data_IF_072716320456
#
_entry.id   IF_072716320456
#
_cell.length_a   1.000
_cell.length_b   1.000
_cell.length_c   1.000
_cell.angle_alpha   90.00
_cell.angle_beta   90.00
_cell.angle_gamma   90.00
#
_symmetry.space_group_name_H-M   'P 1'
#
loop_
_entity.id
_entity.type
_entity.pdbx_description
1 polymer ?
#
# COMPACT_ATOMS: atom_id res chain seq x y z
N UNK A 1 6.91 21.48 -12.87
CA UNK A 1 6.97 20.82 -11.94
C UNK A 1 7.59 19.52 -11.09
N UNK A 2 8.47 19.89 -10.57
CA UNK A 2 8.95 18.43 -10.27
C UNK A 2 8.56 17.41 -9.29
N UNK A 3 8.63 16.28 -10.06
CA UNK A 3 7.87 14.64 -9.25
C UNK A 3 9.27 14.20 -9.13
N UNK A 4 9.39 13.70 -7.78
CA UNK A 4 10.14 12.46 -7.42
C UNK A 4 9.68 11.27 -7.41
N UNK A 5 10.35 10.18 -7.88
CA UNK A 5 9.93 8.86 -7.88
C UNK A 5 10.69 7.97 -7.12
N UNK A 6 9.87 7.62 -6.02
CA UNK A 6 10.78 7.05 -5.10
C UNK A 6 10.73 5.19 -5.10
N UNK A 7 11.96 4.74 -4.93
CA UNK A 7 12.11 3.18 -5.81
C UNK A 7 12.83 2.50 -4.99
N UNK A 8 12.33 1.48 -3.49
CA UNK A 8 12.64 1.23 -2.44
C UNK A 8 13.27 -0.55 -3.38
N UNK A 9 14.33 -0.53 -3.30
CA UNK A 9 14.89 -1.84 -3.87
C UNK A 9 16.24 -2.88 -2.68
N UNK A 10 15.89 -3.84 -3.60
CA UNK A 10 16.21 -5.16 -2.07
C UNK A 10 16.33 -5.84 -3.01
N UNK A 11 17.31 -6.91 -3.45
CA UNK A 11 17.72 -7.87 -4.37
C UNK A 11 16.54 -8.46 -5.57
N UNK A 12 16.49 -7.15 -6.80
CA UNK A 12 15.40 -7.01 -7.30
C UNK A 12 16.68 -6.99 -8.84
N UNK A 13 17.05 -7.98 -9.03
CA UNK A 13 18.20 -7.99 -10.45
C UNK A 13 17.04 -8.37 -11.57
N UNK A 14 16.09 -9.14 -11.20
CA UNK A 14 15.53 -9.93 -12.55
C UNK A 14 14.22 -8.89 -12.95
N UNK A 15 14.11 -7.83 -12.14
CA UNK A 15 13.05 -7.10 -12.87
C UNK A 15 13.49 -5.94 -12.79
N UNK A 16 14.28 -5.19 -11.88
CA UNK A 16 14.64 -3.95 -11.99
C UNK A 16 15.09 -3.68 -13.39
N UNK A 17 15.40 -3.41 -14.02
CA UNK A 17 15.92 -3.46 -15.39
C UNK A 17 15.15 -2.74 -16.47
N UNK A 18 13.94 -3.51 -15.93
CA UNK A 18 12.72 -3.35 -17.28
C UNK A 18 11.88 -2.37 -16.48
N UNK A 19 11.59 -1.90 -14.65
CA UNK A 19 11.36 -0.93 -14.40
C UNK A 19 11.69 -0.16 -14.46
N UNK A 20 13.24 0.16 -14.21
CA UNK A 20 14.02 1.30 -14.89
C UNK A 20 13.72 1.91 -16.19
N UNK A 21 13.76 0.86 -16.41
CA UNK A 21 13.63 1.04 -18.12
C UNK A 21 12.18 2.13 -18.80
N UNK A 22 10.90 1.41 -17.61
CA UNK A 22 9.88 2.14 -17.74
C UNK A 22 9.90 3.75 -16.90
N UNK A 23 10.53 3.81 -16.75
CA UNK A 23 10.89 5.51 -15.67
C UNK A 23 11.29 6.36 -16.70
N UNK A 24 12.53 5.46 -17.14
CA UNK A 24 13.02 5.98 -18.43
C UNK A 24 12.38 6.73 -19.27
N UNK A 25 11.99 5.99 -19.70
CA UNK A 25 10.22 6.52 -20.99
C UNK A 25 9.42 6.96 -20.55
N UNK A 26 9.40 7.68 -19.41
CA UNK A 26 8.23 8.81 -19.04
C UNK A 26 8.22 9.79 -19.84
N UNK A 27 7.09 10.18 -20.79
CA UNK A 27 6.66 11.13 -21.20
C UNK A 27 6.81 12.36 -20.75
N UNK A 28 6.50 12.82 -19.13
CA UNK A 28 6.68 13.74 -18.48
C UNK A 28 8.39 14.10 -17.84
N UNK A 29 8.51 15.10 -18.38
CA UNK A 29 10.56 15.15 -18.49
C UNK A 29 10.77 15.14 -17.07
N UNK A 30 10.39 16.43 -16.55
CA UNK A 30 10.36 17.41 -15.28
C UNK A 30 10.20 15.72 -13.82
N UNK A 31 11.48 15.25 -13.98
CA UNK A 31 11.31 14.23 -13.11
C UNK A 31 12.93 13.84 -12.61
N UNK A 32 12.83 13.09 -11.21
CA UNK A 32 14.20 12.93 -10.61
C UNK A 32 13.32 11.20 -10.02
N UNK A 33 14.50 10.26 -10.11
CA UNK A 33 14.18 8.45 -10.31
C UNK A 33 15.22 8.71 -8.95
N UNK A 34 14.67 8.29 -7.57
CA UNK A 34 14.97 8.22 -6.26
C UNK A 34 15.52 6.38 -6.37
N UNK A 35 16.52 5.81 -6.69
CA UNK A 35 16.47 4.56 -6.47
C UNK A 35 17.42 4.50 -5.22
N UNK A 36 16.83 3.83 -3.78
CA UNK A 36 17.03 3.27 -2.30
C UNK A 36 17.32 1.77 -1.92
N UNK A 37 18.81 1.31 -2.92
CA UNK A 37 18.94 -0.02 -2.68
C UNK A 37 19.38 -0.36 -1.24
N UNK A 38 18.57 -1.14 -0.75
CA UNK A 38 18.95 -1.63 0.72
C UNK A 38 19.23 -2.88 1.41
N UNK A 39 20.48 -2.60 0.52
CA UNK A 39 21.91 -3.57 0.80
C UNK A 39 21.84 -4.78 0.13
N UNK A 40 21.32 -4.51 -1.13
CA UNK A 40 21.28 -6.35 -2.03
C UNK A 40 22.23 -6.56 -2.04
N UNK A 41 22.08 -7.74 -2.69
CA UNK A 41 23.66 -9.01 -2.31
C UNK A 41 23.70 -9.57 -4.01
N UNK A 42 22.38 -8.77 -4.68
CA UNK A 42 22.69 -9.35 -6.19
C UNK A 42 22.85 -8.18 -7.01
N UNK A 43 22.99 -8.24 -8.59
CA UNK A 43 23.16 -7.24 -9.37
C UNK A 43 22.44 -5.61 -9.72
N UNK A 44 21.32 -6.08 -8.78
CA UNK A 44 20.42 -4.34 -8.52
C UNK A 44 21.48 -3.24 -8.00
N UNK A 45 22.41 -3.42 -7.72
CA UNK A 45 23.35 -1.86 -7.19
C UNK A 45 23.92 -1.72 -8.80
N UNK A 46 24.46 -2.48 -9.49
CA UNK A 46 25.12 -2.27 -11.08
C UNK A 46 24.29 -1.89 -11.72
N UNK A 47 22.88 -2.42 -11.38
CA UNK A 47 21.91 -2.09 -12.78
C UNK A 47 21.39 -0.66 -12.36
N UNK A 48 21.28 -0.22 -10.95
CA UNK A 48 21.14 1.15 -10.68
C UNK A 48 22.09 2.26 -10.76
N UNK A 49 23.65 1.89 -10.35
CA UNK A 49 24.30 2.53 -11.31
C UNK A 49 24.73 2.87 -12.22
N UNK A 50 24.78 2.05 -13.33
CA UNK A 50 24.37 1.96 -14.61
C UNK A 50 23.49 3.05 -15.39
N UNK A 51 21.90 2.97 -14.30
CA UNK A 51 20.97 4.56 -15.22
C UNK A 51 21.48 5.47 -14.91
N UNK A 52 21.94 5.65 -13.60
CA UNK A 52 22.67 6.97 -13.17
C UNK A 52 24.00 7.69 -13.55
N UNK A 53 24.51 6.81 -14.44
CA UNK A 53 25.55 7.22 -15.29
C UNK A 53 24.95 7.75 -16.88
N UNK A 54 23.93 6.79 -17.42
CA UNK A 54 23.15 7.09 -18.72
C UNK A 54 21.99 7.84 -18.51
N UNK A 55 21.58 8.52 -17.15
CA UNK A 55 20.34 9.07 -17.28
C UNK A 55 20.63 10.36 -15.90
N UNK A 56 20.26 11.25 -16.07
CA UNK A 56 20.49 12.49 -15.94
C UNK A 56 19.90 12.76 -14.21
N UNK A 57 18.44 11.88 -14.57
CA UNK A 57 17.40 12.33 -14.25
C UNK A 57 17.16 10.70 -12.42
N UNK A 58 18.26 9.65 -13.10
CA UNK A 58 18.15 8.91 -12.40
C UNK A 58 19.45 9.11 -11.05
N UNK A 59 19.01 9.11 -9.66
CA UNK A 59 20.57 8.81 -8.59
C UNK A 59 20.29 7.61 -7.72
N UNK A 60 21.51 7.12 -7.40
CA UNK A 60 21.42 6.29 -7.02
C UNK A 60 21.79 6.22 -5.15
N UNK A 61 21.48 5.86 -4.37
CA UNK A 61 21.82 5.72 -2.80
C UNK A 61 21.76 4.02 -1.97
N UNK A 62 22.65 4.02 -1.42
CA UNK A 62 22.90 2.97 -0.95
C UNK A 62 22.80 2.90 0.56
N UNK A 63 22.17 2.00 1.47
CA UNK A 63 21.99 1.62 2.67
C UNK A 63 22.17 0.73 3.12
N UNK A 64 22.75 -0.31 4.17
CA UNK A 64 22.87 -1.57 4.76
C UNK A 64 21.50 -2.04 4.56
N UNK A 65 21.01 -2.92 5.10
CA UNK A 65 19.79 -3.95 4.70
C UNK A 65 18.82 -3.39 6.40
N UNK A 66 17.42 -2.06 6.20
CA UNK A 66 17.02 -1.72 7.19
C UNK A 66 15.49 -2.09 7.09
N UNK A 67 15.31 -2.91 5.70
CA UNK A 67 13.51 -2.80 5.73
C UNK A 67 12.98 -1.67 4.71
N UNK A 68 12.27 -1.86 3.74
CA UNK A 68 11.29 -1.40 3.10
C UNK A 68 10.73 0.19 3.43
N UNK A 69 10.42 0.11 4.63
CA UNK A 69 10.37 1.65 5.29
C UNK A 69 11.07 2.42 5.98
N UNK A 70 12.17 2.22 5.81
CA UNK A 70 13.49 2.69 6.43
C UNK A 70 13.68 3.05 4.50
N UNK A 71 14.23 2.35 3.94
CA UNK A 71 14.71 2.25 2.50
C UNK A 71 13.39 3.99 1.65
N UNK A 72 12.22 3.66 2.01
CA UNK A 72 10.63 4.76 1.72
C UNK A 72 11.01 5.74 2.39
N UNK A 73 11.70 5.95 3.27
CA UNK A 73 12.03 7.31 4.75
C UNK A 73 13.08 7.60 3.59
N UNK A 74 14.40 7.56 3.68
CA UNK A 74 15.64 7.93 3.27
C UNK A 74 15.27 8.44 1.74
N UNK A 75 14.05 7.76 0.70
CA UNK A 75 13.36 8.10 -0.42
C UNK A 75 13.01 9.24 -0.10
N UNK A 76 12.27 9.78 0.51
CA UNK A 76 11.08 10.94 1.60
C UNK A 76 12.53 12.12 1.63
N UNK A 77 13.46 11.62 2.59
CA UNK A 77 14.64 12.56 3.00
C UNK A 77 15.29 13.45 2.18
N UNK A 78 15.60 12.63 0.82
CA UNK A 78 16.18 13.43 -0.39
C UNK A 78 15.37 14.01 -1.54
N UNK A 79 14.07 13.46 -1.50
CA UNK A 79 13.10 14.02 -2.52
C UNK A 79 12.89 15.75 -2.57
N UNK A 80 13.27 16.36 -3.67
CA UNK A 80 13.32 17.76 -4.07
C UNK A 80 12.16 17.98 -4.65
N UNK A 81 11.34 17.01 -5.13
CA UNK A 81 10.13 17.24 -6.07
C UNK A 81 9.06 18.04 -5.40
N UNK A 82 8.19 18.58 -5.77
CA UNK A 82 6.85 19.61 -5.06
C UNK A 82 5.87 18.06 -5.28
N UNK A 83 6.06 17.16 -5.88
CA UNK A 83 4.99 15.88 -5.64
C UNK A 83 5.94 14.36 -5.86
N UNK A 84 5.24 13.91 -4.66
CA UNK A 84 5.88 12.14 -5.02
C UNK A 84 5.07 11.00 -5.79
N UNK A 85 6.09 10.22 -6.29
CA UNK A 85 5.16 8.84 -6.52
C UNK A 85 6.39 7.97 -5.89
N UNK A 86 5.96 6.74 -5.36
CA UNK A 86 6.32 5.57 -5.14
C UNK A 86 6.48 4.31 -6.10
N UNK A 87 7.03 3.77 -6.42
CA UNK A 87 7.11 2.80 -7.50
C UNK A 87 7.75 1.53 -6.80
N UNK A 88 7.43 0.16 -6.87
CA UNK A 88 7.88 -1.25 -6.28
C UNK A 88 8.94 -1.69 -6.93
N UNK A 89 10.15 -1.72 -7.28
CA UNK A 89 11.32 -2.41 -7.78
C UNK A 89 10.95 -3.83 -9.00
N UNK A 90 9.71 -4.13 -9.02
CA UNK A 90 9.71 -5.64 -9.93
C UNK A 90 8.77 -4.83 -10.72
N UNK A 91 7.98 -3.71 -10.45
CA UNK A 91 6.41 -3.51 -11.36
C UNK A 91 6.92 -2.35 -12.66
N UNK A 92 6.36 -2.42 -13.49
CA UNK A 92 6.06 -1.48 -14.69
C UNK A 92 5.43 -0.29 -14.78
N UNK A 93 5.90 0.36 -15.46
CA UNK A 93 4.62 1.66 -15.48
C UNK A 93 3.93 2.10 -16.98
N UNK A 94 2.69 2.68 -17.20
CA UNK A 94 3.14 3.33 -18.62
C UNK A 94 3.46 4.69 -18.97
N UNK A 95 4.01 4.93 -20.06
CA UNK A 95 4.88 6.02 -20.70
C UNK A 95 4.37 7.12 -19.96
N UNK A 96 2.87 7.57 -19.96
CA UNK A 96 2.50 8.67 -19.65
C UNK A 96 1.92 8.51 -18.40
N UNK A 97 2.48 7.78 -17.54
CA UNK A 97 1.30 7.32 -16.15
C UNK A 97 2.06 9.22 -15.04
N UNK A 98 3.47 9.49 -14.95
CA UNK A 98 3.02 10.67 -14.41
C UNK A 98 2.86 11.85 -15.24
N UNK A 99 2.83 12.13 -16.49
CA UNK A 99 2.04 13.24 -17.50
C UNK A 99 0.51 12.72 -16.85
N UNK A 100 0.23 11.84 -16.82
CA UNK A 100 -1.84 11.44 -16.77
C UNK A 100 -2.07 11.84 -15.15
N UNK A 101 -1.24 11.38 -14.44
CA UNK A 101 -1.16 12.12 -12.74
C UNK A 101 -1.18 14.11 -12.66
N UNK A 102 -0.38 14.43 -13.36
CA UNK A 102 0.29 15.81 -13.07
C UNK A 102 -0.84 16.61 -14.06
N UNK A 103 -1.14 16.28 -15.25
CA UNK A 103 -1.98 17.41 -15.98
C UNK A 103 -3.50 17.33 -14.93
N UNK A 104 -3.78 16.61 -13.97
CA UNK A 104 -4.75 16.69 -13.28
C UNK A 104 -4.81 17.20 -11.95
N UNK A 105 -3.53 17.69 -11.35
CA UNK A 105 -3.24 18.11 -10.65
C UNK A 105 -3.36 19.46 -10.34
N UNK A 106 -3.94 19.90 -9.07
CA UNK A 106 -4.64 21.62 -8.66
C UNK A 106 -4.49 21.45 -7.29
N UNK A 107 -4.75 22.29 -6.99
CA UNK A 107 -4.62 23.07 -5.01
C UNK A 107 -5.90 22.00 -4.28
N UNK A 108 -5.67 21.27 -3.62
CA UNK A 108 -6.72 20.83 -3.04
C UNK A 108 -7.38 19.87 -3.78
N UNK A 109 -6.81 19.16 -4.97
CA UNK A 109 -6.78 17.67 -5.29
C UNK A 109 -5.50 16.97 -5.13
N UNK A 110 -6.42 15.77 -4.95
CA UNK A 110 -5.25 14.57 -4.71
C UNK A 110 -5.97 13.24 -6.14
N UNK A 111 -4.87 13.30 -6.89
CA UNK A 111 -4.97 12.07 -8.09
C UNK A 111 -4.24 10.91 -7.86
N UNK A 112 -5.19 10.09 -8.50
CA UNK A 112 -5.11 8.57 -7.80
C UNK A 112 -5.44 7.94 -9.76
N UNK A 113 -4.97 7.29 -9.89
CA UNK A 113 -5.03 6.30 -10.75
C UNK A 113 -5.17 4.84 -10.17
N UNK A 114 -5.08 4.03 -11.27
CA UNK A 114 -5.35 2.50 -11.20
C UNK A 114 -4.66 1.24 -11.85
N UNK A 115 -4.28 0.16 -10.90
CA UNK A 115 -3.15 -0.92 -11.01
C UNK A 115 -3.72 -2.25 -11.62
N UNK A 116 -2.88 -2.49 -12.61
CA UNK A 116 -3.53 -3.95 -12.81
C UNK A 116 -2.41 -4.97 -13.06
N UNK A 117 -2.96 -6.48 -12.49
CA UNK A 117 -1.88 -7.38 -12.53
C UNK A 117 -2.37 -8.10 -14.44
N UNK A 118 -2.62 -7.45 -15.25
CA UNK A 118 -3.01 -7.56 -16.60
C UNK A 118 -2.05 -6.71 -17.23
N UNK A 119 -0.97 -6.91 -18.34
CA UNK A 119 -0.34 -5.78 -18.74
C UNK A 119 -0.97 -5.48 -19.84
N UNK A 120 -1.91 -5.95 -20.98
CA UNK A 120 -2.90 -5.83 -21.64
C UNK A 120 -3.86 -4.25 -21.21
N UNK A 121 -3.67 -4.12 -20.28
CA UNK A 121 -4.63 -3.08 -19.26
C UNK A 121 -3.94 -2.14 -19.27
N UNK A 122 -2.72 -1.91 -19.48
CA UNK A 122 -1.83 -0.59 -19.34
C UNK A 122 -2.01 0.30 -20.03
N UNK A 123 -1.84 1.31 -20.09
CA UNK A 123 -2.68 2.86 -20.83
C UNK A 123 -4.06 2.66 -20.90
N UNK A 124 -5.05 2.13 -20.56
CA UNK A 124 -6.63 2.01 -20.43
C UNK A 124 -7.18 2.81 -19.21
N UNK A 125 -8.22 3.41 -20.18
CA UNK A 125 -9.01 3.99 -19.46
C UNK A 125 -9.21 5.72 -19.45
N UNK A 126 -10.21 6.34 -19.12
CA UNK A 126 -10.00 7.81 -19.96
C UNK A 126 -11.40 8.48 -18.71
N UNK A 127 -12.17 7.93 -17.99
CA UNK A 127 -12.97 8.19 -17.20
C UNK A 127 -12.51 8.81 -15.72
N UNK A 128 -13.00 9.81 -15.43
CA UNK A 128 -12.94 10.04 -13.94
C UNK A 128 -13.79 10.31 -13.33
N UNK A 129 -13.83 10.00 -11.65
CA UNK A 129 -14.94 9.89 -10.83
C UNK A 129 -14.11 10.77 -9.61
N UNK A 130 -15.11 12.16 -9.72
CA UNK A 130 -14.39 13.10 -8.63
C UNK A 130 -15.18 12.73 -6.84
N UNK A 131 -14.83 13.02 -5.98
CA UNK A 131 -15.17 12.60 -5.40
C UNK A 131 -14.79 13.68 -3.63
N UNK A 132 -15.43 14.12 -2.74
CA UNK A 132 -15.36 14.72 -1.26
C UNK A 132 -14.10 13.66 -0.92
N UNK A 133 -12.91 14.82 -0.59
CA UNK A 133 -12.34 13.60 0.21
C UNK A 133 -12.53 12.83 1.56
N UNK A 134 -13.67 13.07 2.19
CA UNK A 134 -14.37 12.40 3.18
C UNK A 134 -15.01 11.31 3.32
N UNK A 135 -15.81 11.48 1.48
CA UNK A 135 -16.47 10.09 1.44
C UNK A 135 -15.19 9.56 0.54
N UNK A 136 -14.80 9.74 -0.35
CA UNK A 136 -13.72 8.71 -0.70
C UNK A 136 -12.79 8.05 0.31
N UNK A 137 -12.56 8.53 1.39
CA UNK A 137 -11.64 7.53 2.82
C UNK A 137 -12.80 6.95 3.01
N UNK A 138 -14.11 6.85 3.58
CA UNK A 138 -14.79 5.96 3.67
C UNK A 138 -15.23 5.08 3.18
N UNK A 139 -15.51 5.29 1.29
CA UNK A 139 -15.50 4.53 0.36
C UNK A 139 -14.11 3.40 0.33
N UNK A 140 -13.01 4.04 0.29
CA UNK A 140 -11.71 2.74 0.65
C UNK A 140 -11.85 2.32 2.32
N UNK A 141 -12.34 2.68 3.43
CA UNK A 141 -12.31 2.15 4.73
C UNK A 141 -13.27 1.15 4.55
N UNK A 142 -14.67 1.27 3.95
CA UNK A 142 -15.45 0.04 4.34
C UNK A 142 -15.84 -0.33 3.05
N UNK A 143 -14.32 -0.92 2.22
CA UNK A 143 -14.20 -1.56 0.88
C UNK A 143 -15.22 -1.67 -0.05
N UNK A 144 -16.06 -0.37 -0.57
CA UNK A 144 -17.18 -0.06 -1.44
C UNK A 144 -16.44 0.08 -2.95
N UNK A 145 -15.27 1.00 -2.51
CA UNK A 145 -14.48 0.52 -3.92
C UNK A 145 -13.40 -0.12 -3.92
N UNK A 146 -13.01 -0.30 -5.11
CA UNK A 146 -11.87 -0.81 -5.11
C UNK A 146 -10.66 -0.08 -4.61
N UNK A 147 -9.58 -0.68 -3.99
CA UNK A 147 -8.67 0.13 -2.93
C UNK A 147 -7.73 0.56 -3.97
N UNK A 148 -7.58 1.60 -3.87
CA UNK A 148 -6.42 2.20 -4.92
C UNK A 148 -5.09 1.52 -4.57
N UNK A 149 -4.38 1.29 -5.30
CA UNK A 149 -2.60 0.95 -4.81
C UNK A 149 -1.79 2.20 -4.15
N UNK A 150 -0.92 2.26 -3.22
CA UNK A 150 -0.03 3.39 -2.46
C UNK A 150 0.30 4.06 -3.87
N UNK A 151 1.18 2.69 -4.77
CA UNK A 151 1.64 3.10 -6.01
C UNK A 151 1.13 4.08 -7.02
N UNK A 152 -0.47 4.32 -7.02
CA UNK A 152 -1.02 4.62 -8.53
C UNK A 152 -1.27 6.15 -7.62
N UNK A 153 -0.71 6.58 -6.49
CA UNK A 153 -1.07 8.53 -6.23
C UNK A 153 -0.09 9.48 -6.46
N UNK A 154 -0.16 10.24 -6.87
CA UNK A 154 0.58 11.54 -6.95
C UNK A 154 0.62 12.38 -5.53
N UNK A 155 1.61 12.23 -4.52
CA UNK A 155 1.49 13.04 -3.14
C UNK A 155 1.71 14.18 -3.37
N UNK A 156 1.35 15.21 -2.48
CA UNK A 156 2.15 16.43 -2.71
C UNK A 156 2.74 16.51 -1.45
N UNK A 157 3.87 17.03 -1.64
CA UNK A 157 5.00 17.16 -0.62
C UNK A 157 5.10 18.00 0.15
N UNK A 158 4.99 18.61 0.07
CA UNK A 158 4.17 20.12 1.39
C UNK A 158 3.47 19.44 2.27
N UNK A 159 2.10 18.42 1.72
CA UNK A 159 1.51 18.20 3.45
C UNK A 159 2.50 16.78 3.86
N UNK A 160 3.12 15.68 3.02
CA UNK A 160 4.21 15.09 3.71
C UNK A 160 5.28 15.97 4.70
N UNK A 161 5.50 16.88 4.47
CA UNK A 161 6.67 17.60 5.27
C UNK A 161 5.80 18.39 6.47
N UNK A 162 4.79 19.04 6.59
CA UNK A 162 3.95 19.76 7.44
C UNK A 162 3.33 18.90 8.13
N UNK A 163 2.99 17.77 8.05
CA UNK A 163 2.22 16.94 8.59
C UNK A 163 3.52 15.69 9.09
N UNK A 164 4.79 15.76 8.51
CA UNK A 164 5.47 14.52 9.47
C UNK A 164 5.68 13.39 9.08
N UNK A 165 4.84 13.24 7.93
CA UNK A 165 4.31 11.53 7.37
C UNK A 165 5.35 11.24 6.75
N UNK A 166 5.86 9.45 7.68
CA UNK A 166 6.56 8.96 7.41
C UNK A 166 5.92 7.59 7.61
N UNK A 167 6.96 6.67 7.07
CA UNK A 167 6.44 4.72 7.22
C UNK A 167 6.81 4.75 8.56
N UNK A 168 6.34 3.78 9.00
CA UNK A 168 6.51 3.41 10.84
C UNK A 168 7.58 1.94 10.12
N UNK A 169 8.56 2.62 10.69
CA UNK A 169 9.87 1.04 10.75
C UNK A 169 9.14 0.05 11.58
N UNK A 170 9.67 -1.11 10.94
CA UNK A 170 9.73 -2.39 11.53
C UNK A 170 7.96 -2.68 11.11
N UNK A 171 6.78 -2.26 11.12
CA UNK A 171 5.91 -2.74 10.00
C UNK A 171 6.58 -3.17 8.78
N UNK A 172 6.10 -4.53 9.05
CA UNK A 172 5.94 -5.50 7.60
C UNK A 172 5.06 -5.48 6.61
N UNK A 173 3.76 -5.32 7.46
CA UNK A 173 2.72 -5.46 6.52
C UNK A 173 1.53 -4.09 6.59
N UNK A 174 0.84 -3.22 5.24
CA UNK A 174 0.06 -2.47 5.89
C UNK A 174 1.31 -1.39 5.73
N UNK A 175 2.04 -0.66 6.17
CA UNK A 175 2.74 0.14 5.94
C UNK A 175 2.35 1.38 4.90
N UNK A 176 2.04 1.11 3.74
CA UNK A 176 1.65 1.34 2.40
C UNK A 176 0.32 2.00 2.62
N UNK A 177 -0.92 0.83 3.34
CA UNK A 177 -2.19 1.57 3.68
C UNK A 177 -1.88 2.20 4.52
N UNK A 178 -1.25 2.30 5.52
CA UNK A 178 -1.21 3.50 7.04
C UNK A 178 -0.49 4.96 5.90
N UNK A 179 0.68 4.39 5.36
CA UNK A 179 1.14 6.31 4.87
C UNK A 179 0.03 6.83 3.82
N UNK A 180 -0.53 6.38 3.15
CA UNK A 180 -1.57 6.77 2.29
C UNK A 180 -3.04 7.50 2.72
N UNK A 181 -3.75 6.56 4.04
CA UNK A 181 -4.64 7.16 4.87
C UNK A 181 -4.16 8.14 5.54
N UNK A 182 -2.83 7.79 6.39
CA UNK A 182 -2.65 9.20 6.95
C UNK A 182 -2.73 10.44 5.78
N UNK A 183 -2.09 10.34 4.51
CA UNK A 183 -1.77 11.23 3.64
C UNK A 183 -2.68 12.25 3.46
N UNK A 184 -4.10 10.90 3.18
CA UNK A 184 -5.44 11.23 2.67
C UNK A 184 -5.96 12.11 3.66
N UNK A 185 -5.91 12.02 4.77
CA UNK A 185 -6.38 12.55 6.36
C UNK A 185 -5.60 13.67 6.49
N UNK A 186 -4.76 14.10 5.85
CA UNK A 186 -4.05 15.66 5.62
C UNK A 186 -4.36 16.25 4.47
N UNK A 187 -4.70 15.48 3.47
CA UNK A 187 -4.91 16.69 2.37
C UNK A 187 -6.54 17.08 2.50
N UNK A 188 -6.81 17.96 1.61
CA UNK A 188 -8.25 18.79 1.61
C UNK A 188 -8.94 18.98 0.46
N UNK A 189 -9.83 19.28 0.17
CA UNK A 189 -10.69 19.49 -0.80
C UNK A 189 -11.52 17.91 -1.27
N UNK A 190 -10.86 17.34 -2.72
CA UNK A 190 -11.43 16.36 -3.42
C UNK A 190 -10.33 15.53 -3.95
N UNK A 191 -10.64 13.98 -4.26
CA UNK A 191 -9.78 12.73 -4.71
C UNK A 191 -10.09 13.05 -6.21
N UNK A 192 -9.70 13.09 -7.20
CA UNK A 192 -9.63 12.80 -8.48
C UNK A 192 -8.92 11.16 -8.68
N UNK A 193 -10.16 10.37 -9.16
CA UNK A 193 -10.18 9.28 -9.07
C UNK A 193 -9.78 8.50 -10.42
N UNK A 194 -9.31 8.46 -11.31
CA UNK A 194 -9.01 7.61 -13.16
C UNK A 194 -9.61 6.36 -12.87
N UNK A 195 -10.08 6.36 -13.85
CA UNK A 195 -9.81 4.16 -14.26
C UNK A 195 -8.76 4.10 -14.99
N UNK A 196 -7.89 5.22 -15.52
CA UNK A 196 -6.90 5.26 -16.25
C UNK A 196 -5.56 3.94 -15.74
N UNK A 197 -5.21 2.78 -16.22
CA UNK A 197 -4.73 2.02 -15.89
C UNK A 197 -3.49 2.34 -16.40
N UNK A 198 -2.42 3.02 -14.99
CA UNK A 198 -1.04 3.56 -15.21
C UNK A 198 0.16 2.78 -14.48
N UNK A 199 -0.46 1.63 -14.05
CA UNK A 199 0.98 0.78 -13.31
C UNK A 199 0.23 -1.02 -13.42
N UNK A 200 1.03 -1.45 -13.65
CA UNK A 200 1.46 -2.92 -14.03
C UNK A 200 2.09 -3.50 -12.72
N UNK A 201 0.95 -4.12 -12.12
CA UNK A 201 1.50 -5.13 -10.91
C UNK A 201 1.93 -6.12 -11.18
N UNK A 202 3.18 -6.84 -11.02
CA UNK A 202 3.92 -7.77 -11.25
C UNK A 202 3.74 -8.67 -10.74
N UNK A 203 3.43 -10.04 -10.94
CA UNK A 203 2.73 -11.09 -10.05
C UNK A 203 4.21 -11.82 -9.92
N UNK A 204 5.02 -11.61 -8.84
CA UNK A 204 5.92 -12.06 -8.13
C UNK A 204 6.07 -13.15 -6.84
N UNK A 205 6.62 -14.03 -7.26
CA UNK A 205 6.74 -15.50 -6.13
C UNK A 205 7.32 -14.83 -5.46
N UNK A 206 8.64 -14.27 -5.08
CA UNK A 206 9.28 -14.25 -3.73
C UNK A 206 8.77 -12.63 -3.38
N UNK A 207 7.59 -12.15 -3.71
CA UNK A 207 7.03 -11.22 -3.02
C UNK A 207 6.71 -11.43 -0.98
N UNK A 208 6.59 -10.46 -0.73
CA UNK A 208 6.47 -10.36 0.65
C UNK A 208 4.74 -10.97 1.31
N UNK A 209 4.17 -10.60 0.46
CA UNK A 209 2.22 -10.58 0.30
C UNK A 209 2.28 -12.26 -0.06
N UNK A 210 3.81 -13.17 -0.46
CA UNK A 210 3.45 -14.51 -0.70
C UNK A 210 3.86 -15.52 0.45
N UNK A 211 4.30 -14.84 1.50
CA UNK A 211 5.99 -15.31 2.62
C UNK A 211 4.91 -15.87 3.34
N UNK A 212 4.80 -16.96 4.44
CA UNK A 212 4.48 -17.18 5.86
C UNK A 212 3.89 -16.07 6.39
N UNK A 213 2.67 -16.01 7.07
CA UNK A 213 2.46 -15.46 8.36
C UNK A 213 3.05 -15.55 9.27
N UNK A 214 4.13 -14.88 10.17
CA UNK A 214 4.85 -14.61 11.12
C UNK A 214 3.84 -13.94 12.51
N UNK A 215 4.87 -13.91 13.54
CA UNK A 215 4.40 -12.24 14.69
C UNK A 215 4.60 -11.22 14.17
N UNK A 216 5.61 -11.27 13.60
CA UNK A 216 6.29 -9.93 13.06
C UNK A 216 4.87 -9.53 11.52
N UNK A 217 4.00 -9.81 11.13
CA UNK A 217 2.92 -9.98 10.50
C UNK A 217 1.94 -8.94 10.97
N UNK A 218 1.71 -9.55 12.39
CA UNK A 218 0.56 -8.40 13.30
C UNK A 218 0.80 -7.09 13.63
N UNK A 219 2.23 -6.91 13.13
CA UNK A 219 2.23 -5.64 13.01
C UNK A 219 1.39 -4.74 11.65
N UNK A 220 0.90 -5.19 10.65
CA UNK A 220 -0.13 -4.51 10.42
C UNK A 220 -1.45 -4.56 10.89
N UNK A 221 -2.15 -5.19 12.16
CA UNK A 221 -2.97 -4.73 13.20
C UNK A 221 -2.36 -4.02 14.06
N UNK A 222 -1.32 -3.45 14.37
CA UNK A 222 -1.25 -2.17 14.90
C UNK A 222 -1.20 -1.17 13.74
N UNK A 223 -0.84 -1.31 12.87
CA UNK A 223 -0.77 -0.35 11.46
C UNK A 223 -2.34 0.26 11.71
N UNK A 224 -3.28 -0.85 11.26
CA UNK A 224 -4.99 -0.54 11.50
C UNK A 224 -5.26 0.40 12.51
N UNK A 225 -4.59 -0.21 13.53
CA UNK A 225 -5.26 1.30 15.07
C UNK A 225 -4.42 1.90 14.80
N UNK A 226 -3.77 2.31 14.46
CA UNK A 226 -2.77 3.87 14.39
C UNK A 226 -3.68 4.49 12.84
N UNK A 227 -4.20 3.74 11.97
CA UNK A 227 -4.98 4.29 10.96
C UNK A 227 -6.27 4.80 11.55
N UNK A 228 -6.60 3.83 12.16
CA UNK A 228 -8.40 4.20 13.02
C UNK A 228 -7.86 5.49 13.96
N UNK A 229 -7.43 5.39 14.70
CA UNK A 229 -7.11 6.25 15.61
C UNK A 229 -6.95 7.54 14.26
N UNK A 230 -5.85 7.74 13.45
CA UNK A 230 -5.56 9.01 12.82
C UNK A 230 -6.92 9.49 12.64
N UNK A 231 -7.79 8.24 11.67
CA UNK A 231 -8.77 9.19 11.15
C UNK A 231 -10.14 9.69 11.91
N UNK A 232 -10.10 8.99 12.76
CA UNK A 232 -11.18 9.42 13.86
C UNK A 232 -11.01 10.66 14.93
N UNK A 233 -10.17 10.92 15.20
CA UNK A 233 -9.16 11.93 15.96
C UNK A 233 -9.42 13.16 14.92
N UNK A 234 -8.88 12.66 13.05
CA UNK A 234 -9.09 14.15 12.22
C UNK A 234 -10.78 14.03 11.88
N UNK A 235 -11.72 13.59 12.19
CA UNK A 235 -13.23 13.42 12.24
C UNK A 235 -13.67 12.67 10.66
N UNK A 236 -12.61 11.79 10.06
CA UNK A 236 -12.95 11.23 8.88
C UNK A 236 -13.98 10.17 8.80
N UNK A 237 -14.03 9.42 10.33
CA UNK A 237 -14.78 8.02 10.48
C UNK A 237 -15.23 8.46 11.59
N UNK A 238 -17.06 7.65 12.02
CA UNK A 238 -17.23 8.04 13.60
C UNK A 238 -17.56 6.81 13.73
N UNK A 239 -16.39 5.64 13.38
CA UNK A 239 -16.14 4.44 15.11
C UNK A 239 -14.51 4.53 15.09
N UNK A 240 -14.66 4.39 16.70
CA UNK A 240 -13.58 4.73 16.93
C UNK A 240 -12.20 2.75 16.80
N UNK A 241 -12.83 2.09 16.26
CA UNK A 241 -12.46 0.88 16.05
C UNK A 241 -12.67 0.14 14.52
N UNK A 242 -13.37 0.73 13.57
CA UNK A 242 -13.94 0.13 12.49
C UNK A 242 -12.10 -0.21 11.27
N UNK A 243 -12.01 0.60 11.50
CA UNK A 243 -10.43 0.12 11.17
C UNK A 243 -9.69 -1.16 11.50
N UNK A 244 -9.76 -1.20 12.48
CA UNK A 244 -8.76 -2.35 13.68
C UNK A 244 -9.61 -3.57 13.38
N UNK A 245 -11.13 -3.48 13.48
CA UNK A 245 -11.51 -4.69 13.57
C UNK A 245 -11.91 -5.17 12.41
N UNK A 246 -11.46 -4.58 11.00
CA UNK A 246 -11.19 -5.41 9.78
C UNK A 246 -10.14 -6.11 10.03
N UNK A 247 -9.12 -5.44 10.30
CA UNK A 247 -7.71 -5.69 10.26
C UNK A 247 -7.57 -6.96 11.26
N UNK A 248 -8.42 -7.01 12.28
CA UNK A 248 -8.28 -8.15 13.33
C UNK A 248 -9.17 -9.47 12.39
N UNK A 249 -10.34 -9.13 12.45
CA UNK A 249 -10.66 -9.90 11.42
C UNK A 249 -10.28 -10.70 10.19
N UNK A 250 -9.34 -10.14 9.16
CA UNK A 250 -8.59 -10.24 8.20
C UNK A 250 -7.63 -10.99 9.03
N UNK A 251 -6.60 -10.74 9.53
CA UNK A 251 -5.88 -11.69 9.94
C UNK A 251 -6.10 -13.37 10.51
N UNK A 252 -7.50 -12.91 11.86
CA UNK A 252 -8.08 -14.26 12.45
C UNK A 252 -8.23 -15.44 11.27
N UNK A 253 -9.39 -14.86 10.40
CA UNK A 253 -9.34 -15.65 9.36
C UNK A 253 -8.15 -15.88 8.42
N UNK A 254 -7.60 -15.62 8.23
CA UNK A 254 -5.88 -15.47 6.84
C UNK A 254 -5.19 -16.16 8.37
N UNK A 255 -4.88 -16.45 9.49
CA UNK A 255 -4.27 -17.45 9.86
C UNK A 255 -4.85 -18.99 10.41
N UNK A 256 -6.25 -18.74 10.58
CA UNK A 256 -7.29 -19.96 10.59
C UNK A 256 -7.01 -20.98 9.34
N UNK A 257 -7.09 -20.56 8.38
CA UNK A 257 -7.07 -20.68 6.54
C UNK A 257 -5.30 -21.54 6.73
N UNK A 258 -4.80 -20.78 7.48
CA UNK A 258 -3.12 -21.51 7.14
C UNK A 258 -2.92 -22.55 8.22
N UNK A 259 -4.24 -22.30 8.83
CA UNK A 259 -3.86 -23.50 9.92
C UNK A 259 -2.96 -23.61 11.38
N UNK A 260 -2.17 -22.25 11.57
CA UNK A 260 -1.00 -22.04 12.01
C UNK A 260 -1.82 -21.39 13.95
N UNK A 261 -1.51 -22.53 14.57
CA UNK A 261 -2.71 -22.09 15.74
C UNK A 261 -1.91 -21.44 16.70
N UNK A 262 -0.51 -21.51 16.73
CA UNK A 262 0.30 -20.58 17.77
C UNK A 262 -0.04 -19.37 17.60
N UNK A 263 0.04 -19.13 16.54
CA UNK A 263 -0.10 -18.04 15.98
C UNK A 263 -1.57 -16.74 16.12
N UNK A 264 -2.78 -17.84 15.83
CA UNK A 264 -4.03 -17.49 16.29
C UNK A 264 -4.48 -17.58 17.74
N UNK A 265 -4.04 -18.36 18.50
CA UNK A 265 -3.92 -18.36 19.97
C UNK A 265 -3.13 -16.82 20.51
N UNK A 266 -2.08 -16.84 19.96
CA UNK A 266 -1.59 -14.97 20.18
C UNK A 266 -2.20 -14.37 19.73
N UNK A 267 -2.99 -14.25 18.62
CA UNK A 267 -3.94 -12.89 18.23
C UNK A 267 -4.72 -12.85 19.17
N UNK A 268 -5.80 -13.41 19.64
CA UNK A 268 -7.07 -13.87 20.38
C UNK A 268 -6.29 -13.50 22.20
N UNK A 269 -4.93 -14.11 22.45
CA UNK A 269 -4.38 -13.55 24.01
C UNK A 269 -3.93 -11.77 23.99
N UNK A 270 -3.42 -11.65 22.54
CA UNK A 270 -3.42 -9.97 22.49
C UNK A 270 -4.47 -9.03 22.07
N UNK A 271 -5.87 -9.59 21.32
CA UNK A 271 -6.46 -8.73 20.83
C UNK A 271 -7.86 -8.71 21.01
N UNK A 272 -8.82 -8.15 21.51
CA UNK A 272 -10.04 -8.29 21.29
C UNK A 272 -10.86 -9.17 20.46
N UNK A 273 -10.50 -9.89 19.63
CA UNK A 273 -11.24 -10.74 18.69
C UNK A 273 -12.73 -10.56 18.92
N UNK A 274 -13.21 -11.25 19.78
CA UNK A 274 -14.54 -11.13 19.76
C UNK A 274 -15.59 -9.61 19.59
N UNK A 275 -15.19 -8.38 20.08
CA UNK A 275 -15.14 -7.46 20.06
C UNK A 275 -15.15 -6.80 18.48
N UNK A 276 -13.88 -7.25 17.74
CA UNK A 276 -14.02 -6.86 16.31
C UNK A 276 -14.73 -7.39 15.65
N UNK A 277 -14.97 -9.14 15.89
CA UNK A 277 -16.31 -9.78 15.06
C UNK A 277 -17.26 -9.12 15.42
N UNK A 278 -18.18 -8.33 16.67
CA UNK A 278 -19.53 -7.78 16.44
C UNK A 278 -19.16 -6.57 15.94
N UNK A 279 -18.15 -5.99 16.23
CA UNK A 279 -18.23 -5.12 15.02
C UNK A 279 -18.38 -5.18 13.45
N UNK A 280 -17.91 -5.86 13.01
CA UNK A 280 -17.80 -6.40 11.51
C UNK A 280 -19.19 -7.13 11.36
N UNK A 281 -20.28 -6.90 12.19
CA UNK A 281 -21.87 -7.11 11.83
C UNK A 281 -22.36 -5.59 11.14
N UNK A 282 -21.89 -4.98 11.39
CA UNK A 282 -22.61 -3.81 11.05
C UNK A 282 -21.53 -2.96 9.81
N UNK A 283 -20.45 -3.89 9.01
CA UNK A 283 -19.44 -3.66 7.95
C UNK A 283 -20.34 -3.95 6.99
N UNK A 284 -20.17 -2.71 5.63
CA UNK A 284 -21.14 -3.06 4.80
C UNK A 284 -21.01 -4.21 3.80
N UNK A 285 -19.37 -4.87 3.88
CA UNK A 285 -19.16 -6.51 2.87
C UNK A 285 -19.46 -7.51 3.37
N UNK A 286 -20.55 -7.77 2.66
CA UNK A 286 -21.50 -9.25 3.03
C UNK A 286 -20.34 -10.44 3.05
N UNK A 287 -19.22 -10.71 2.88
CA UNK A 287 -18.18 -11.45 2.92
C UNK A 287 -17.78 -11.48 4.48
N UNK A 288 -17.61 -10.29 4.94
CA UNK A 288 -17.15 -10.09 6.13
C UNK A 288 -18.20 -10.05 7.34
N UNK A 289 -19.46 -9.89 7.26
CA UNK A 289 -20.09 -10.50 7.99
C UNK A 289 -20.43 -11.94 8.31
N UNK A 290 -20.68 -12.45 6.98
CA UNK A 290 -20.58 -14.12 7.07
C UNK A 290 -18.99 -14.38 7.91
N UNK A 291 -18.25 -14.27 7.99
CA UNK A 291 -16.83 -14.63 8.68
C UNK A 291 -16.96 -14.12 9.81
N UNK A 292 -17.42 -12.93 10.35
CA UNK A 292 -18.23 -12.55 11.68
C UNK A 292 -18.94 -13.37 12.27
N UNK A 293 -19.97 -13.53 11.55
CA UNK A 293 -21.08 -14.69 12.27
C UNK A 293 -20.98 -15.92 12.29
N UNK A 294 -19.99 -16.39 11.32
CA UNK A 294 -19.42 -18.33 11.99
C UNK A 294 -18.31 -18.07 13.06
N UNK A 295 -17.52 -17.10 13.14
CA UNK A 295 -16.86 -16.55 13.92
C UNK A 295 -17.93 -16.96 15.80
N UNK A 296 -18.41 -16.16 15.60
CA UNK A 296 -19.82 -15.94 16.92
C UNK A 296 -20.37 -17.05 17.38
N UNK A 297 -20.73 -17.68 16.51
CA UNK A 297 -21.68 -19.21 16.40
C UNK A 297 -20.74 -20.38 16.99
N UNK A 298 -19.81 -19.91 16.13
CA UNK A 298 -18.40 -21.51 16.43
C UNK A 298 -17.70 -21.06 17.53
N UNK A 299 -17.29 -20.17 17.87
CA UNK A 299 -16.62 -19.84 19.23
C UNK A 299 -14.64 -19.86 18.25
N UNK A 300 -14.31 -19.78 19.75
CA UNK A 300 -12.51 -19.57 18.48
C UNK A 300 -11.91 -20.88 18.25
N UNK A 301 -11.91 -21.67 18.70
CA UNK A 301 -11.52 -23.07 18.40
C UNK A 301 -12.11 -23.94 17.16
N UNK A 302 -13.51 -24.28 17.29
CA UNK A 302 -14.31 -24.55 16.10
C UNK A 302 -14.25 -23.78 15.18
N UNK A 303 -14.19 -22.51 15.25
CA UNK A 303 -13.81 -21.49 13.64
C UNK A 303 -12.69 -21.76 13.48
N UNK A 304 -11.20 -21.67 13.77
CA UNK A 304 -10.02 -22.35 13.65
C UNK A 304 -10.00 -23.57 12.57
N UNK A 305 -10.85 -24.66 13.34
CA UNK A 305 -10.32 -25.91 12.79
C UNK A 305 -11.71 -25.90 11.58
N UNK A 306 -12.70 -24.96 11.51
CA UNK A 306 -13.63 -25.15 10.33
C UNK A 306 -12.88 -24.61 9.07
N UNK A 307 -12.10 -23.30 9.03
CA UNK A 307 -11.87 -22.97 8.16
C UNK A 307 -10.52 -23.36 7.69
N UNK A 308 -9.22 -23.98 8.79
CA UNK A 308 -8.64 -24.57 8.26
C UNK A 308 -8.69 -25.93 7.44
N UNK A 309 -9.89 -26.62 7.95
CA UNK A 309 -10.38 -27.80 7.04
C UNK A 309 -10.93 -27.07 5.47
N UNK A 310 -11.94 -26.13 5.45
CA UNK A 310 -12.42 -25.86 4.05
C UNK A 310 -11.33 -25.54 3.42
N UNK A 311 -9.84 -25.36 3.75
CA UNK A 311 -8.62 -25.13 2.60
C UNK A 311 -8.13 -26.36 2.19
N UNK A 312 -8.91 -27.70 2.70
CA UNK A 312 -8.66 -28.99 1.66
C UNK A 312 -9.82 -29.61 0.81
N UNK A 313 -10.99 -28.90 0.49
CA UNK A 313 -12.21 -28.56 -0.47
C UNK A 313 -11.78 -28.31 -1.28
N UNK A 314 -11.12 -27.39 -1.79
CA UNK A 314 -10.71 -27.10 -2.95
C UNK A 314 -10.02 -28.20 -4.31
#
# INVERSE_FOLDING_TARGET
MLVSIIIPIYNSEDFLSECLASLGCQSYEDIEVICIDDGSKDGSAHICKGWSEKDSRFRYYFQENSGVCVARNKGLKVAKGEYLCFVDSDDILHQDFIKELVARTEPNKTVVCQISKKIDCLGKGDTLTVYPLRQFINLVVFEKIKHPGFTCFLYNNNIIKENNLCFVEGCVRNEDYEFYMKYLSCSKGVVVNMDYVGYYYRTNPFSEMESPLTLQSLTSIEASRRINKYLFDKGHINDNIIVLSNGVLTYAYSIAKRGNWDLYDYLHSNYDVRNAMVKMLFFPRLSKKIVAVAYLLLGKDLFFYTIGFLRFIK
#
